data_IF_522219785912
#
_entry.id   IF_522219785912
#
_cell.length_a   1.000
_cell.length_b   1.000
_cell.length_c   1.000
_cell.angle_alpha   90.00
_cell.angle_beta   90.00
_cell.angle_gamma   90.00
#
_symmetry.space_group_name_H-M   'P 1'
#
loop_
_entity.id
_entity.type
_entity.pdbx_description
1 polymer ?
#
# COMPACT_ATOMS: atom_id res chain seq x y z
N UNK A 1 20.45 6.59 2.00
CA UNK A 1 19.36 6.10 1.32
C UNK A 1 18.02 7.02 2.00
N UNK A 2 18.15 8.21 2.09
CA UNK A 2 17.11 8.83 3.17
C UNK A 2 16.05 9.18 2.07
N UNK A 3 14.89 8.75 2.58
CA UNK A 3 13.45 9.36 1.49
C UNK A 3 12.80 10.77 1.48
N UNK A 4 12.52 10.63 0.28
CA UNK A 4 12.07 12.18 0.08
C UNK A 4 10.87 12.39 -0.70
N UNK A 5 10.16 13.18 0.37
CA UNK A 5 8.56 13.34 0.69
C UNK A 5 7.72 14.18 -0.30
N UNK A 6 7.34 14.38 -1.44
CA UNK A 6 5.83 15.98 -1.43
C UNK A 6 5.08 15.49 -0.64
N UNK A 7 4.72 16.42 0.43
CA UNK A 7 3.56 16.56 1.46
C UNK A 7 3.79 14.92 2.09
N UNK A 8 2.95 14.18 1.65
CA UNK A 8 2.83 12.38 2.54
C UNK A 8 3.45 11.78 1.65
N UNK A 9 3.76 12.34 -0.33
CA UNK A 9 3.83 11.06 -0.84
C UNK A 9 5.30 10.84 -1.11
N UNK A 10 5.76 9.84 -1.12
CA UNK A 10 7.05 9.53 -1.79
C UNK A 10 7.45 9.88 -3.21
N UNK A 11 8.33 10.78 -3.12
CA UNK A 11 9.39 11.31 -4.51
C UNK A 11 10.21 10.30 -4.73
N UNK A 12 11.21 10.14 -3.91
CA UNK A 12 12.52 9.18 -4.06
C UNK A 12 12.92 8.65 -3.02
N UNK A 13 14.87 8.70 -3.33
CA UNK A 13 15.51 8.49 -2.29
C UNK A 13 16.57 9.43 -2.57
N UNK A 14 17.67 10.02 -1.98
CA UNK A 14 18.54 10.21 -1.86
C UNK A 14 19.81 9.18 -2.02
N UNK A 15 20.89 9.27 -3.23
CA UNK A 15 21.53 8.35 -3.75
C UNK A 15 23.03 8.48 -3.35
N UNK A 16 23.00 10.48 -3.40
CA UNK A 16 24.59 10.80 -3.00
C UNK A 16 24.31 12.09 -2.67
N UNK A 17 25.40 12.15 -1.32
CA UNK A 17 25.11 13.73 -0.55
C UNK A 17 26.35 14.70 -0.61
N UNK A 18 26.60 15.45 -1.05
CA UNK A 18 28.07 16.48 -1.71
C UNK A 18 27.95 18.06 -0.32
N UNK A 19 28.69 18.64 -0.55
CA UNK A 19 28.95 19.77 0.63
C UNK A 19 27.42 20.33 0.91
N UNK A 20 26.64 20.57 -0.22
CA UNK A 20 25.75 21.46 -0.35
C UNK A 20 24.60 21.18 -0.97
N UNK A 21 24.79 20.26 -1.52
CA UNK A 21 23.35 19.42 -2.70
C UNK A 21 23.34 17.77 -2.44
N UNK A 22 22.21 17.42 -2.95
CA UNK A 22 22.26 15.78 -2.61
C UNK A 22 21.71 15.45 -4.18
N UNK A 23 22.00 14.45 -4.55
CA UNK A 23 21.17 13.84 -5.85
C UNK A 23 20.40 12.91 -4.97
N UNK A 24 18.98 13.00 -5.65
CA UNK A 24 17.86 11.83 -5.39
C UNK A 24 17.28 11.19 -7.05
N UNK A 25 17.00 9.99 -6.30
CA UNK A 25 17.10 9.20 -7.36
C UNK A 25 15.07 9.29 -7.20
N UNK A 26 14.39 9.63 -8.57
CA UNK A 26 13.11 9.59 -8.41
C UNK A 26 12.88 8.83 -8.51
N UNK A 27 11.30 8.23 -7.83
CA UNK A 27 10.64 7.00 -8.12
C UNK A 27 10.02 6.85 -9.79
N UNK A 28 10.13 8.38 -10.66
CA UNK A 28 9.90 8.25 -11.90
C UNK A 28 11.39 7.79 -12.95
N UNK A 29 12.47 7.53 -12.46
CA UNK A 29 13.85 7.22 -12.93
C UNK A 29 13.56 5.64 -13.05
N UNK A 30 14.24 5.37 -14.72
CA UNK A 30 14.39 4.02 -15.32
C UNK A 30 14.89 3.24 -14.40
N UNK A 31 16.03 4.01 -13.27
CA UNK A 31 16.78 2.84 -12.17
C UNK A 31 16.36 2.57 -10.96
N UNK A 32 15.08 2.79 -10.87
CA UNK A 32 14.29 3.09 -9.43
C UNK A 32 13.40 1.96 -9.29
N UNK A 33 13.72 1.37 -8.39
CA UNK A 33 13.33 -0.40 -8.22
C UNK A 33 12.42 -0.16 -6.62
N UNK A 34 11.40 0.18 -6.53
CA UNK A 34 10.79 0.00 -4.99
C UNK A 34 10.03 -1.13 -4.54
N UNK A 35 10.25 -1.72 -3.77
CA UNK A 35 9.09 -2.77 -3.15
C UNK A 35 8.29 -1.72 -2.79
N UNK A 36 6.76 -2.69 -3.61
CA UNK A 36 5.58 -1.73 -2.94
C UNK A 36 4.56 -2.71 -2.69
N UNK A 37 3.93 -2.87 -1.95
CA UNK A 37 2.79 -3.41 -1.92
C UNK A 37 1.03 -2.70 -2.16
N UNK A 38 0.01 -3.53 -2.98
CA UNK A 38 -1.14 -3.03 -3.82
C UNK A 38 -2.33 -3.40 -2.82
N UNK A 39 -2.83 -2.61 -2.52
CA UNK A 39 -4.43 -2.53 -1.83
C UNK A 39 -5.33 -2.62 -2.56
N UNK A 40 -6.46 -3.47 -1.80
CA UNK A 40 -6.59 -3.92 -0.85
C UNK A 40 -6.12 -5.48 -0.63
N UNK A 41 -5.79 -6.33 -1.35
CA UNK A 41 -5.08 -7.49 -2.03
C UNK A 41 -3.75 -7.54 -0.85
N UNK A 42 -3.22 -6.73 -0.49
CA UNK A 42 -1.77 -6.81 -0.04
C UNK A 42 -0.97 -7.56 -0.57
N UNK A 43 -1.26 -7.10 -2.26
CA UNK A 43 0.08 -8.03 -2.71
C UNK A 43 0.98 -7.53 -3.48
N UNK A 44 2.24 -8.15 -3.28
CA UNK A 44 3.70 -7.71 -3.06
C UNK A 44 4.24 -7.75 -5.00
N UNK A 45 4.47 -5.88 -4.56
CA UNK A 45 5.02 -6.07 -6.17
C UNK A 45 6.57 -5.37 -6.38
N UNK A 46 7.53 -4.82 -7.35
CA UNK A 46 8.43 -4.19 -7.46
C UNK A 46 7.64 -3.22 -8.66
N UNK A 47 7.64 -1.98 -8.14
CA UNK A 47 7.72 -0.82 -9.10
C UNK A 47 8.42 -0.17 -10.03
N UNK A 48 9.09 0.06 -11.03
CA UNK A 48 9.69 0.64 -11.86
C UNK A 48 8.99 1.51 -12.14
N UNK A 49 10.15 3.05 -12.48
CA UNK A 49 10.10 4.34 -12.95
C UNK A 49 10.18 3.78 -14.65
N UNK A 50 9.23 4.39 -15.11
CA UNK A 50 9.52 4.30 -16.98
C UNK A 50 10.16 5.55 -17.49
N UNK A 51 10.65 6.48 -16.91
CA UNK A 51 10.96 8.24 -17.28
C UNK A 51 10.38 8.91 -17.39
N UNK A 52 9.00 8.36 -17.02
CA UNK A 52 8.17 9.36 -17.12
C UNK A 52 7.48 9.70 -16.48
N UNK A 53 5.59 10.20 -16.60
CA UNK A 53 4.70 10.49 -15.31
C UNK A 53 4.87 9.45 -14.75
N UNK A 54 4.29 8.06 -15.24
CA UNK A 54 4.03 6.86 -14.77
C UNK A 54 5.57 5.83 -14.37
N UNK A 55 4.87 4.86 -13.05
CA UNK A 55 5.45 3.57 -13.26
C UNK A 55 4.87 2.58 -13.61
N UNK A 56 6.05 1.46 -13.64
CA UNK A 56 5.06 0.06 -14.26
C UNK A 56 5.59 -0.99 -13.18
N UNK A 57 4.54 -1.72 -12.92
CA UNK A 57 4.43 -2.97 -11.70
C UNK A 57 5.49 -4.07 -12.51
N UNK A 58 7.04 -4.44 -12.37
CA UNK A 58 7.84 -4.94 -12.97
C UNK A 58 8.06 -6.69 -12.91
N UNK A 59 7.40 -6.61 -11.28
CA UNK A 59 7.50 -8.31 -11.08
C UNK A 59 6.32 -8.20 -9.59
N UNK A 60 5.34 -9.01 -9.77
CA UNK A 60 4.29 -9.32 -9.20
C UNK A 60 3.95 -11.11 -8.65
N UNK A 61 3.72 -11.43 -7.34
CA UNK A 61 3.41 -12.61 -6.80
C UNK A 61 2.04 -12.84 -7.47
N UNK A 62 2.34 -14.17 -8.77
CA UNK A 62 1.89 -14.63 -9.88
C UNK A 62 0.03 -15.33 -9.24
N UNK A 63 0.26 -15.33 -8.50
CA UNK A 63 -1.37 -15.92 -7.24
C UNK A 63 -2.28 -15.06 -7.13
N UNK A 64 -1.78 -13.67 -7.77
CA UNK A 64 -2.73 -12.61 -6.81
C UNK A 64 -2.93 -11.81 -8.11
N UNK A 65 -2.70 -11.94 -9.40
CA UNK A 65 -2.55 -10.80 -10.67
C UNK A 65 -3.79 -10.81 -10.98
N UNK A 66 -5.02 -12.04 -10.54
CA UNK A 66 -6.04 -11.96 -11.21
C UNK A 66 -7.41 -11.24 -10.59
N UNK A 67 -6.92 -10.90 -9.47
CA UNK A 67 -7.59 -10.31 -8.56
C UNK A 67 -7.33 -8.80 -8.35
N UNK A 68 -6.73 -8.18 -8.63
CA UNK A 68 -6.37 -6.36 -8.68
C UNK A 68 -7.08 -6.15 -9.75
N UNK A 69 -7.28 -4.87 -9.30
CA UNK A 69 -8.46 -3.86 -9.30
C UNK A 69 -7.93 -2.81 -9.97
N UNK A 70 -8.74 -2.13 -11.35
CA UNK A 70 -7.90 -1.18 -11.14
C UNK A 70 -8.31 0.44 -10.34
N UNK A 71 -7.74 0.91 -10.25
CA UNK A 71 -7.60 2.40 -9.03
C UNK A 71 -7.00 1.79 -7.63
N UNK A 72 -6.24 0.66 -7.52
CA UNK A 72 -5.84 0.12 -6.34
C UNK A 72 -5.09 1.29 -5.72
N UNK A 73 -4.71 1.15 -4.45
CA UNK A 73 -3.51 1.98 -4.33
C UNK A 73 -2.37 1.01 -3.67
N UNK A 74 -1.10 1.85 -3.84
CA UNK A 74 0.17 1.82 -4.08
C UNK A 74 0.95 2.53 -2.77
N UNK A 75 0.84 1.60 -1.85
CA UNK A 75 1.95 1.81 -0.61
C UNK A 75 3.17 1.22 -0.71
N UNK A 76 4.68 1.91 -0.14
CA UNK A 76 5.65 1.12 -0.29
C UNK A 76 5.75 -0.12 1.10
N UNK A 77 6.65 -0.51 0.43
CA UNK A 77 6.14 -2.13 1.58
C UNK A 77 7.19 -2.42 2.65
N UNK A 78 8.20 -1.41 2.81
CA UNK A 78 9.18 -1.59 3.76
C UNK A 78 10.65 -2.72 3.54
N UNK A 79 10.48 -3.72 2.74
CA UNK A 79 11.13 -4.57 2.09
C UNK A 79 12.30 -4.07 2.12
N UNK A 80 13.22 -4.35 2.40
CA UNK A 80 14.72 -4.29 2.43
C UNK A 80 15.15 -3.16 3.03
N UNK A 81 14.46 -2.82 3.96
CA UNK A 81 14.88 -1.76 5.05
C UNK A 81 15.12 -0.38 4.40
N UNK A 82 15.26 -0.10 2.81
CA UNK A 82 15.39 1.02 1.99
C UNK A 82 14.30 2.17 1.74
N UNK A 83 13.16 1.93 2.07
CA UNK A 83 12.03 2.68 2.25
C UNK A 83 11.34 2.34 3.25
N UNK A 84 10.79 3.49 3.96
CA UNK A 84 9.07 3.20 5.40
C UNK A 84 8.28 2.74 4.59
N UNK A 85 7.70 1.37 5.32
CA UNK A 85 6.56 0.78 5.01
C UNK A 85 5.25 1.81 5.33
N UNK A 86 4.64 1.29 3.94
CA UNK A 86 3.08 2.29 4.27
C UNK A 86 3.02 3.97 3.49
N UNK A 87 4.25 4.16 3.28
CA UNK A 87 4.03 5.53 2.03
C UNK A 87 3.51 5.24 1.11
N UNK A 88 2.02 6.06 0.93
CA UNK A 88 1.47 5.94 -0.39
C UNK A 88 2.45 6.73 -1.26
N UNK A 89 2.33 6.24 -2.65
CA UNK A 89 3.54 6.11 -3.81
C UNK A 89 1.98 6.42 -5.14
N UNK A 90 1.21 6.01 -5.32
CA UNK A 90 0.42 6.27 -6.31
C UNK A 90 -1.11 4.96 -6.53
N UNK A 91 -1.55 5.06 -7.68
CA UNK A 91 -2.48 4.42 -8.04
C UNK A 91 -2.55 3.40 -9.04
N UNK A 92 -3.12 2.27 -9.14
CA UNK A 92 -2.62 0.86 -10.31
C UNK A 92 -3.67 1.32 -11.17
N UNK A 93 -2.75 1.53 -12.52
CA UNK A 93 -4.02 1.25 -13.80
C UNK A 93 -3.75 0.29 -14.42
N UNK A 94 -4.95 -0.59 -14.96
CA UNK A 94 -4.85 -1.82 -15.36
C UNK A 94 -5.07 -1.75 -16.84
N UNK A 95 -4.07 -1.24 -17.78
CA UNK A 95 -3.94 -1.19 -19.60
C UNK A 95 -4.27 -2.79 -20.24
N UNK A 96 -5.53 -2.79 -20.91
CA UNK A 96 -5.84 -3.97 -21.34
C UNK A 96 -5.40 -4.00 -22.97
N UNK A 97 -4.65 -4.03 -23.19
CA UNK A 97 -4.26 -3.68 -24.54
C UNK A 97 -3.84 -5.66 -25.33
N UNK A 98 -2.79 -5.21 -25.67
CA UNK A 98 -2.36 -6.65 -26.58
C UNK A 98 -1.41 -7.92 -25.49
N UNK A 99 -1.24 -7.14 -24.47
CA UNK A 99 -1.16 -7.80 -23.37
C UNK A 99 -1.30 -7.09 -22.39
N UNK A 100 -2.19 -7.75 -20.79
CA UNK A 100 -2.03 -6.99 -19.34
C UNK A 100 -0.82 -5.86 -19.30
N UNK A 101 -1.18 -5.14 -19.14
CA UNK A 101 -0.32 -3.59 -18.56
C UNK A 101 -0.35 -3.14 -17.23
N UNK A 102 0.58 -3.36 -16.20
CA UNK A 102 0.00 -2.76 -14.72
C UNK A 102 0.97 -1.41 -14.51
N UNK A 103 0.78 -0.28 -14.98
CA UNK A 103 0.94 1.16 -14.97
C UNK A 103 0.83 1.55 -13.85
N UNK A 104 1.08 2.30 -12.79
CA UNK A 104 1.45 3.20 -11.75
C UNK A 104 1.04 4.65 -11.94
N UNK A 105 0.17 5.15 -11.92
CA UNK A 105 0.26 6.57 -11.71
C UNK A 105 0.57 7.38 -10.65
N UNK A 106 1.40 7.78 -10.20
CA UNK A 106 1.86 8.94 -9.38
C UNK A 106 1.26 9.72 -8.56
N UNK A 107 0.99 10.37 -7.57
CA UNK A 107 0.38 10.74 -6.48
C UNK A 107 1.40 12.26 -6.60
N UNK A 108 2.62 12.25 -6.70
CA UNK A 108 3.46 13.13 -7.03
C UNK A 108 3.65 13.81 -8.22
N UNK A 109 3.57 14.93 -8.38
CA UNK A 109 4.29 15.67 -9.82
C UNK A 109 5.47 16.08 -9.67
N UNK A 110 6.26 15.51 -10.38
CA UNK A 110 7.70 15.71 -10.39
C UNK A 110 7.96 16.67 -11.67
N UNK A 111 7.18 16.99 -12.36
CA UNK A 111 7.35 18.31 -12.92
C UNK A 111 7.45 19.82 -12.33
N UNK A 112 6.66 19.74 -11.00
CA UNK A 112 6.42 20.62 -10.20
C UNK A 112 7.03 20.96 -8.61
N UNK A 113 7.78 19.90 -8.79
CA UNK A 113 8.19 19.41 -7.18
C UNK A 113 9.20 21.33 -6.76
N UNK A 114 8.83 22.07 -6.04
CA UNK A 114 9.56 23.08 -5.60
C UNK A 114 10.11 22.54 -4.01
N UNK A 115 9.79 22.21 -3.20
CA UNK A 115 9.87 21.70 -1.86
C UNK A 115 9.84 20.56 -1.59
N UNK A 116 10.76 19.99 -1.17
CA UNK A 116 10.43 18.28 -0.67
C UNK A 116 11.12 18.41 0.69
N UNK A 117 10.90 17.14 1.49
CA UNK A 117 10.85 16.91 2.93
C UNK A 117 11.70 15.33 3.02
N UNK A 118 13.21 15.73 3.45
CA UNK A 118 14.15 15.01 3.88
C UNK A 118 14.00 14.21 5.18
N UNK A 119 13.18 12.50 5.03
CA UNK A 119 13.08 12.29 6.58
C UNK A 119 14.55 11.39 7.35
N UNK A 120 15.42 12.31 7.39
CA UNK A 120 16.46 11.74 8.47
C UNK A 120 16.17 10.59 9.10
N UNK A 121 16.67 9.28 8.79
CA UNK A 121 16.53 8.15 9.33
C UNK A 121 18.13 8.10 10.60
N UNK A 122 17.86 8.53 11.34
CA UNK A 122 19.11 8.54 12.71
C UNK A 122 18.88 6.64 12.55
N UNK A 123 19.99 5.87 11.84
CA UNK A 123 20.37 5.22 12.11
C UNK A 123 21.48 5.29 13.26
N UNK A 124 20.72 4.72 14.54
CA UNK A 124 22.05 4.37 15.47
C UNK A 124 22.68 3.50 14.94
N UNK A 125 24.22 4.03 14.71
CA UNK A 125 25.14 2.85 14.52
C UNK A 125 25.28 2.42 16.09
N UNK A 126 24.87 0.93 16.00
CA UNK A 126 25.40 -0.03 16.86
C UNK A 126 27.12 0.24 17.11
N UNK A 127 27.97 0.95 17.57
CA UNK A 127 29.24 0.98 17.46
C UNK A 127 29.44 -0.68 17.80
N UNK A 128 29.84 -1.05 16.87
CA UNK A 128 30.83 -2.72 17.41
C UNK A 128 31.86 -2.17 18.30
N UNK A 129 31.14 -2.96 18.94
CA UNK A 129 32.83 -2.87 20.34
C UNK A 129 34.04 -3.73 19.29
N UNK A 130 35.12 -2.66 19.22
CA UNK A 130 36.45 -2.85 18.89
C UNK A 130 37.16 -3.62 20.20
N UNK A 131 37.28 -4.98 19.92
CA UNK A 131 37.43 -5.70 20.48
C UNK A 131 39.55 -5.06 20.40
N UNK A 132 39.69 -4.46 21.49
CA UNK A 132 41.17 -4.44 22.47
C UNK A 132 41.00 -4.50 23.69
N UNK A 133 41.61 -5.36 24.37
CA UNK A 133 41.83 -5.84 25.32
C UNK A 133 42.92 -4.39 26.40
N UNK A 134 41.95 -3.37 27.23
CA UNK A 134 41.93 -2.98 27.83
C UNK A 134 41.98 -3.14 29.47
N UNK A 135 42.71 -3.44 29.87
CA UNK A 135 42.52 -3.44 31.37
C UNK A 135 41.77 -2.22 31.93
N UNK A 136 40.30 -1.73 32.07
CA UNK A 136 39.88 -1.07 33.73
C UNK A 136 38.49 -1.68 33.25
N UNK A 137 38.21 -3.05 33.74
CA UNK A 137 36.93 -3.09 33.23
C UNK A 137 35.59 -2.99 34.01
N UNK A 138 35.52 -2.55 35.75
CA UNK A 138 34.61 -2.14 36.33
C UNK A 138 33.63 -1.37 36.18
N UNK A 139 33.90 -0.13 35.83
CA UNK A 139 32.92 0.61 35.19
C UNK A 139 32.03 0.77 34.02
N UNK A 140 32.91 -0.02 32.82
CA UNK A 140 32.47 -0.46 31.70
C UNK A 140 30.98 -1.25 31.88
N UNK A 141 31.23 -2.62 32.68
CA UNK A 141 30.18 -3.49 32.71
C UNK A 141 28.85 -3.31 33.37
N UNK A 142 29.12 -1.95 34.58
CA UNK A 142 27.82 -2.00 35.16
C UNK A 142 26.75 -0.87 33.94
N UNK A 143 27.67 -0.01 33.12
CA UNK A 143 26.60 0.33 32.05
C UNK A 143 26.69 -0.12 31.15
N UNK A 144 26.97 -0.92 30.60
CA UNK A 144 26.36 -1.75 29.94
C UNK A 144 25.14 -2.96 30.48
N UNK A 145 25.67 -3.22 31.59
CA UNK A 145 24.16 -4.40 31.97
C UNK A 145 23.08 -3.46 32.41
N UNK A 146 23.11 -2.12 32.73
CA UNK A 146 22.12 -1.01 32.82
C UNK A 146 21.42 -0.79 31.65
N UNK A 147 22.26 -0.52 30.17
CA UNK A 147 21.82 -0.84 29.19
C UNK A 147 21.13 -1.96 28.73
N UNK A 148 20.97 -2.95 29.12
CA UNK A 148 20.88 -4.54 28.89
C UNK A 148 19.46 -4.62 29.02
N UNK A 149 19.35 -4.35 30.79
CA UNK A 149 18.67 -3.92 31.37
C UNK A 149 17.35 -3.06 31.19
N UNK A 150 17.15 -2.21 30.07
CA UNK A 150 16.22 -1.17 29.40
C UNK A 150 15.80 -1.65 28.58
N UNK A 151 16.82 -1.95 27.41
CA UNK A 151 16.54 -2.93 26.10
C UNK A 151 15.48 -3.94 26.27
N UNK A 152 15.85 -5.07 27.51
CA UNK A 152 14.89 -5.93 27.85
C UNK A 152 13.46 -5.44 28.26
N UNK A 153 13.44 -4.08 29.07
CA UNK A 153 12.29 -3.42 29.46
C UNK A 153 12.01 -3.46 28.53
N UNK A 154 12.03 -2.85 27.29
CA UNK A 154 11.62 -2.18 26.03
C UNK A 154 10.54 -3.05 25.56
N UNK A 155 11.65 -4.23 24.78
CA UNK A 155 11.37 -5.32 24.07
C UNK A 155 10.06 -5.76 24.83
N UNK A 156 10.28 -6.13 26.18
CA UNK A 156 8.51 -6.65 26.73
C UNK A 156 7.40 -5.73 26.70
N UNK A 157 7.59 -4.14 26.72
CA UNK A 157 6.62 -3.56 26.43
C UNK A 157 5.90 -3.92 25.11
N UNK A 158 7.11 -4.03 23.72
CA UNK A 158 7.04 -4.26 22.47
C UNK A 158 5.91 -5.41 22.06
N UNK A 159 6.45 -6.51 23.08
CA UNK A 159 5.98 -7.65 22.96
C UNK A 159 4.56 -7.52 23.36
N UNK A 160 4.07 -6.99 24.74
CA UNK A 160 2.97 -6.83 25.47
C UNK A 160 2.10 -5.89 24.18
N UNK A 161 2.66 -5.14 23.54
CA UNK A 161 2.11 -3.86 22.70
C UNK A 161 1.46 -5.04 21.39
N UNK A 162 2.52 -5.89 20.93
CA UNK A 162 1.91 -6.57 19.81
C UNK A 162 1.08 -7.84 20.03
N UNK A 163 1.22 -8.01 21.31
CA UNK A 163 -0.35 -9.06 21.51
C UNK A 163 -1.37 -8.10 21.60
N UNK A 164 -1.70 -7.05 22.08
CA UNK A 164 -2.84 -6.59 22.10
C UNK A 164 -3.39 -5.90 20.70
N UNK A 165 -2.06 -5.50 19.82
CA UNK A 165 -2.63 -5.53 18.12
C UNK A 165 -3.08 -6.43 17.67
N UNK A 166 -1.86 -7.50 17.74
CA UNK A 166 -2.39 -8.81 17.12
C UNK A 166 -4.05 -9.07 17.66
N UNK A 167 -4.64 -9.38 18.87
CA UNK A 167 -6.28 -9.71 19.41
C UNK A 167 -6.93 -8.78 18.44
N UNK A 168 -6.63 -7.39 18.47
CA UNK A 168 -6.73 -6.40 17.97
C UNK A 168 -7.95 -6.30 16.05
N UNK A 169 -6.66 -7.23 15.72
CA UNK A 169 -6.57 -7.52 14.22
C UNK A 169 -7.83 -8.91 13.93
N UNK A 170 -7.78 -9.62 15.24
CA UNK A 170 -8.62 -10.47 15.18
C UNK A 170 -9.98 -10.31 14.84
N UNK A 171 -10.13 -9.25 16.14
CA UNK A 171 -11.61 -9.23 16.33
C UNK A 171 -12.03 -8.35 14.79
N UNK A 172 -11.37 -7.11 14.35
CA UNK A 172 -11.54 -6.35 13.16
C UNK A 172 -11.65 -7.60 11.67
N UNK A 173 -10.78 -8.04 11.74
CA UNK A 173 -10.85 -9.33 10.86
C UNK A 173 -12.72 -9.92 10.99
N UNK A 174 -12.85 -10.76 12.28
CA UNK A 174 -14.14 -10.78 12.66
C UNK A 174 -15.20 -9.99 12.07
N UNK A 175 -15.47 -8.84 12.38
CA UNK A 175 -16.03 -7.95 12.26
C UNK A 175 -16.66 -7.54 10.38
N UNK A 176 -15.04 -7.73 10.08
CA UNK A 176 -15.15 -7.71 8.27
C UNK A 176 -16.01 -8.71 7.95
N UNK A 177 -15.88 -9.74 8.42
CA UNK A 177 -15.95 -11.33 7.41
C UNK A 177 -17.99 -10.95 8.16
N UNK A 178 -18.08 -10.59 8.98
CA UNK A 178 -19.81 -10.47 9.38
C UNK A 178 -20.25 -9.93 8.46
N UNK A 179 -19.83 -7.93 8.84
CA UNK A 179 -20.15 -7.06 7.15
C UNK A 179 -20.20 -7.48 5.54
N UNK A 180 -18.97 -8.53 5.16
CA UNK A 180 -19.34 -8.84 4.54
C UNK A 180 -20.29 -9.76 3.98
N UNK A 181 -20.70 -10.58 4.76
CA UNK A 181 -21.83 -11.48 4.53
C UNK A 181 -23.45 -10.73 4.50
N UNK A 182 -23.32 -9.58 5.35
CA UNK A 182 -24.59 -8.91 5.41
C UNK A 182 -24.68 -8.24 4.20
N UNK A 183 -23.42 -7.56 3.43
CA UNK A 183 -23.44 -6.84 1.99
C UNK A 183 -24.01 -8.04 1.12
N UNK A 184 -23.40 -9.36 1.66
CA UNK A 184 -23.51 -10.51 0.12
C UNK A 184 -25.43 -10.59 0.31
N UNK A 185 -25.93 -10.68 1.46
CA UNK A 185 -27.35 -10.71 1.71
C UNK A 185 -28.25 -9.72 0.98
N UNK A 186 -27.68 -8.28 1.06
CA UNK A 186 -28.35 -7.35 0.64
C UNK A 186 -28.33 -7.24 -0.51
N UNK A 187 -26.85 -7.50 -1.36
CA UNK A 187 -26.79 -7.86 -2.67
C UNK A 187 -27.81 -8.70 -3.67
N UNK A 188 -27.80 -9.95 -2.74
CA UNK A 188 -28.99 -10.92 -3.10
C UNK A 188 -30.37 -10.12 -3.19
N UNK A 189 -30.48 -9.93 -2.19
CA UNK A 189 -32.30 -9.32 -2.08
C UNK A 189 -32.03 -8.06 -3.16
N UNK A 190 -31.37 -7.00 -3.57
CA UNK A 190 -31.18 -6.06 -4.53
C UNK A 190 -31.55 -6.86 -6.19
N UNK A 191 -30.28 -7.68 -6.24
CA UNK A 191 -31.10 -8.72 -7.46
C UNK A 191 -32.36 -9.53 -7.39
N UNK A 192 -32.91 -9.98 -6.11
CA UNK A 192 -34.33 -10.83 -6.35
C UNK A 192 -35.48 -9.05 -6.99
N UNK A 193 -34.89 -8.07 -6.33
CA UNK A 193 -36.00 -7.18 -6.63
C UNK A 193 -35.85 -6.30 -7.96
N UNK A 194 -34.56 -6.51 -8.60
CA UNK A 194 -34.48 -6.05 -9.64
C UNK A 194 -35.07 -6.59 -10.74
N UNK A 195 -34.99 -7.97 -10.34
CA UNK A 195 -35.45 -9.16 -11.41
C UNK A 195 -37.64 -9.12 -11.44
N UNK A 196 -38.10 -8.93 -9.37
CA UNK A 196 -39.10 -8.52 -9.98
C UNK A 196 -39.58 -7.24 -10.46
N UNK A 197 -39.09 -6.28 -10.43
CA UNK A 197 -38.97 -5.10 -11.27
C UNK A 197 -38.96 -4.95 -12.70
N UNK A 198 -38.35 -5.93 -13.30
CA UNK A 198 -38.19 -6.05 -14.79
C UNK A 198 -39.43 -7.52 -15.45
N UNK A 199 -39.65 -7.61 -13.83
CA UNK A 199 -41.00 -8.51 -15.07
C UNK A 199 -42.14 -7.62 -14.79
N UNK A 200 -42.12 -6.73 -13.37
CA UNK A 200 -43.65 -5.84 -13.84
C UNK A 200 -43.51 -4.91 -14.75
N UNK A 201 -42.53 -4.43 -15.35
CA UNK A 201 -42.67 -3.89 -16.25
C UNK A 201 -42.58 -4.37 -17.44
N UNK A 202 -42.45 -5.96 -18.32
CA UNK A 202 -42.44 -6.49 -18.91
C UNK A 202 -44.46 -6.56 -19.08
N UNK A 203 -44.84 -7.03 -17.84
CA UNK A 203 -45.92 -7.28 -17.91
C UNK A 203 -47.14 -6.13 -18.03
N UNK A 204 -46.58 -5.07 -17.54
CA UNK A 204 -47.03 -3.23 -18.16
C UNK A 204 -47.35 -3.20 -19.54
N UNK A 205 -46.11 -3.66 -20.10
CA UNK A 205 -46.22 -3.34 -21.14
C UNK A 205 -46.81 -4.02 -22.42
N UNK A 206 -47.29 -5.61 -21.81
CA UNK A 206 -48.52 -6.43 -22.64
C UNK A 206 -49.42 -5.87 -22.43
N UNK A 207 -49.76 -5.42 -21.23
CA UNK A 207 -50.85 -4.86 -20.55
C UNK A 207 -51.54 -3.78 -21.90
N UNK A 208 -50.60 -2.97 -22.03
CA UNK A 208 -50.34 -1.61 -22.66
C UNK A 208 -50.92 -2.07 -23.78
N UNK A 209 -50.15 -3.09 -24.76
CA UNK A 209 -50.00 -3.48 -26.21
C UNK A 209 -51.66 -3.92 -26.22
N UNK A 210 -52.25 -4.55 -25.20
CA UNK A 210 -53.37 -5.16 -25.04
C UNK A 210 -54.91 -4.05 -25.21
N UNK A 211 -54.60 -3.26 -24.00
CA UNK A 211 -55.20 -2.18 -24.34
C UNK A 211 -55.85 -1.39 -25.95
N UNK A 212 -54.29 -1.19 -26.83
CA UNK A 212 -54.12 -0.74 -27.56
C UNK A 212 -55.15 -1.51 -28.68
N UNK A 213 -54.80 -2.68 -28.79
CA UNK A 213 -55.14 -3.55 -29.99
C UNK A 213 -56.92 -3.51 -29.31
N UNK A 214 -57.11 -3.36 -28.04
CA UNK A 214 -59.18 -3.26 -27.96
C UNK A 214 -59.24 -2.28 -28.36
N UNK A 215 -58.88 -0.67 -28.26
CA UNK A 215 -59.48 0.34 -29.29
C UNK A 215 -58.95 0.70 -30.20
N UNK A 216 -58.17 -0.11 -31.22
CA UNK A 216 -58.09 0.20 -32.28
C UNK A 216 -58.32 -1.40 -33.64
N UNK A 217 -58.69 -2.46 -32.85
CA UNK A 217 -59.08 -3.28 -33.29
C UNK A 217 -60.29 -3.53 -34.15
N UNK A 218 -61.11 -2.42 -34.48
CA UNK A 218 -62.56 -2.00 -35.47
C UNK A 218 -62.31 -1.73 -36.68
#
# INVERSE_FOLDING_TARGET
GTNIYDQSYLVGRVIEVNYKTSRVLLLSDLNSNVPVTIVPQNTQAILTGNGDKNGQIKYIRRSLSDELTDESIIYTSGTGAIFKSGVPVGKLRIIKDKAVKLSVEFYSDFSQLKYVFAEVIIKKEIEKPSLEPNENDNKSNSTINAKIKILEDEIKIIEETNIKLNSKNEILANEINQKNSEILKFKDKISSQAEAIAQFNLDNEELEFLKMNLYYGH
#
